data_IF_623174008147
#
_entry.id   IF_623174008147
#
_cell.length_a   1.000
_cell.length_b   1.000
_cell.length_c   1.000
_cell.angle_alpha   90.00
_cell.angle_beta   90.00
_cell.angle_gamma   90.00
#
_symmetry.space_group_name_H-M   'P 1'
#
loop_
_entity.id
_entity.type
_entity.pdbx_description
1 polymer ?
#
# COMPACT_ATOMS: atom_id res chain seq x y z
N UNK A 1 -24.19 -35.01 -4.64
CA UNK A 1 -23.60 -36.12 -4.58
C UNK A 1 -21.64 -35.28 -4.91
N UNK A 2 -21.20 -34.74 -3.43
CA UNK A 2 -19.98 -34.44 -3.52
C UNK A 2 -18.96 -35.31 -4.08
N UNK A 3 -18.39 -35.39 -5.10
CA UNK A 3 -17.50 -36.72 -5.78
C UNK A 3 -16.20 -35.76 -4.67
N UNK A 4 -15.68 -36.95 -4.35
CA UNK A 4 -14.43 -36.58 -3.39
C UNK A 4 -13.37 -36.88 -4.66
N UNK A 5 -12.49 -35.14 -4.30
CA UNK A 5 -11.42 -35.77 -5.58
C UNK A 5 -10.33 -35.77 -5.03
N UNK A 6 -9.59 -36.79 -5.58
CA UNK A 6 -8.56 -37.50 -4.96
C UNK A 6 -7.35 -36.40 -5.47
N UNK A 7 -6.46 -36.40 -4.07
CA UNK A 7 -5.43 -35.40 -4.59
C UNK A 7 -4.37 -35.89 -5.58
N UNK A 8 -4.51 -34.97 -6.28
CA UNK A 8 -3.67 -35.00 -7.84
C UNK A 8 -2.54 -35.20 -7.47
N UNK A 9 -1.30 -36.44 -7.73
CA UNK A 9 0.26 -35.91 -7.21
C UNK A 9 0.77 -35.07 -7.66
N UNK A 10 1.53 -34.07 -7.36
CA UNK A 10 2.17 -32.67 -7.95
C UNK A 10 3.53 -33.39 -8.70
N UNK A 11 3.46 -33.30 -9.62
CA UNK A 11 4.78 -33.34 -10.32
C UNK A 11 6.43 -32.99 -9.98
N UNK A 12 7.44 -33.71 -9.32
CA UNK A 12 8.37 -33.03 -8.80
C UNK A 12 8.86 -31.48 -9.53
N UNK A 13 9.00 -31.66 -10.53
CA UNK A 13 9.54 -30.25 -11.09
C UNK A 13 8.78 -29.11 -10.92
N UNK A 14 6.90 -29.07 -10.01
CA UNK A 14 6.21 -28.53 -9.88
C UNK A 14 5.70 -28.24 -8.39
N UNK A 15 6.46 -28.91 -7.54
CA UNK A 15 6.59 -29.12 -6.02
C UNK A 15 7.04 -27.62 -5.47
N UNK A 16 6.30 -27.07 -4.32
CA UNK A 16 6.68 -25.91 -3.96
C UNK A 16 7.96 -26.47 -2.93
N UNK A 17 8.99 -25.58 -2.64
CA UNK A 17 9.80 -25.53 -1.85
C UNK A 17 9.30 -25.49 0.06
N UNK A 18 9.78 -26.87 0.23
CA UNK A 18 9.72 -26.68 1.71
C UNK A 18 10.33 -25.92 2.49
N UNK A 19 9.88 -25.20 3.11
CA UNK A 19 10.55 -23.77 4.16
C UNK A 19 11.47 -24.89 5.11
N UNK A 20 11.22 -26.00 5.53
CA UNK A 20 11.88 -26.87 6.29
C UNK A 20 13.20 -27.21 5.83
N UNK A 21 13.21 -27.73 4.90
CA UNK A 21 14.25 -28.69 4.12
C UNK A 21 15.11 -28.12 4.39
N UNK A 22 15.93 -26.64 4.13
CA UNK A 22 17.54 -26.06 4.09
C UNK A 22 17.66 -24.85 4.86
N UNK A 23 17.04 -24.72 6.41
CA UNK A 23 16.87 -23.89 7.28
C UNK A 23 18.07 -23.55 7.42
N UNK A 24 19.43 -24.46 6.95
CA UNK A 24 20.64 -24.16 7.90
C UNK A 24 21.77 -23.31 6.19
N UNK A 25 20.69 -23.48 5.22
CA UNK A 25 21.57 -22.49 4.17
C UNK A 25 20.85 -21.46 3.54
N UNK A 26 19.80 -21.21 3.88
CA UNK A 26 18.73 -19.65 3.80
C UNK A 26 19.80 -18.93 3.72
N UNK A 27 20.64 -17.97 2.89
CA UNK A 27 21.11 -17.12 2.36
C UNK A 27 19.93 -16.46 1.95
N UNK A 28 19.07 -15.47 2.64
CA UNK A 28 18.39 -14.71 1.87
C UNK A 28 18.46 -13.42 1.39
N UNK A 29 18.57 -13.70 -0.35
CA UNK A 29 18.81 -12.26 -0.82
C UNK A 29 17.64 -11.67 -1.72
N UNK A 30 17.36 -10.98 -2.51
CA UNK A 30 16.75 -9.94 -3.09
C UNK A 30 16.68 -10.95 -4.57
N UNK A 31 16.20 -11.18 -5.27
CA UNK A 31 16.25 -11.71 -6.69
C UNK A 31 16.92 -10.58 -7.71
N UNK A 32 17.94 -11.23 -8.30
CA UNK A 32 19.04 -10.68 -9.34
C UNK A 32 18.81 -10.25 -10.17
N UNK A 33 17.89 -11.52 -10.94
CA UNK A 33 17.59 -11.26 -12.61
C UNK A 33 16.30 -11.69 -12.84
N UNK A 34 15.29 -11.19 -13.61
CA UNK A 34 14.50 -10.96 -14.21
C UNK A 34 13.57 -12.33 -14.17
N UNK A 35 14.55 -13.47 -14.96
CA UNK A 35 14.10 -14.86 -14.96
C UNK A 35 13.44 -15.13 -13.77
N UNK A 36 13.92 -15.11 -12.35
CA UNK A 36 13.93 -15.72 -11.30
C UNK A 36 12.38 -15.31 -11.28
N UNK A 37 11.76 -13.78 -11.23
CA UNK A 37 10.67 -13.61 -10.91
C UNK A 37 10.14 -14.16 -12.01
N UNK A 38 9.96 -14.01 -13.34
CA UNK A 38 8.96 -15.05 -14.53
C UNK A 38 8.75 -16.41 -14.02
N UNK A 39 10.02 -16.86 -13.39
CA UNK A 39 9.76 -18.53 -13.04
C UNK A 39 8.95 -18.78 -11.82
N UNK A 40 9.37 -17.61 -10.84
CA UNK A 40 8.27 -18.02 -9.99
C UNK A 40 7.17 -17.77 -10.30
N UNK A 41 6.58 -16.57 -11.18
CA UNK A 41 4.97 -16.22 -11.44
C UNK A 41 4.65 -17.79 -11.89
N UNK A 42 5.34 -17.92 -13.39
CA UNK A 42 4.89 -18.66 -14.18
C UNK A 42 4.53 -19.97 -13.82
N UNK A 43 5.99 -20.33 -12.25
CA UNK A 43 5.59 -21.98 -11.93
C UNK A 43 3.91 -21.78 -10.67
N UNK A 44 4.02 -20.74 -10.09
CA UNK A 44 3.16 -20.39 -9.22
C UNK A 44 1.57 -20.93 -10.21
N UNK A 45 1.31 -19.97 -10.80
CA UNK A 45 -0.10 -19.74 -11.85
C UNK A 45 0.28 -21.49 -12.30
N UNK A 46 1.09 -22.20 -13.01
CA UNK A 46 0.87 -23.50 -12.93
C UNK A 46 0.34 -24.40 -12.40
N UNK A 47 1.37 -24.25 -10.77
CA UNK A 47 0.74 -24.77 -9.18
C UNK A 47 -0.21 -25.18 -9.06
N UNK A 48 -0.88 -23.77 -9.44
CA UNK A 48 -2.13 -23.83 -8.66
C UNK A 48 -2.87 -23.86 -9.99
N UNK A 49 -2.96 -23.79 -11.19
CA UNK A 49 -3.44 -24.35 -12.28
C UNK A 49 -4.01 -26.16 -12.18
N UNK A 50 -2.62 -26.62 -11.81
CA UNK A 50 -2.25 -27.99 -11.56
C UNK A 50 -3.64 -28.84 -10.19
N UNK A 51 -3.12 -27.92 -9.48
CA UNK A 51 -4.17 -28.26 -8.42
C UNK A 51 -5.78 -27.77 -8.39
N UNK A 52 -5.93 -26.74 -9.17
CA UNK A 52 -7.56 -26.76 -9.92
C UNK A 52 -7.82 -27.48 -10.86
N UNK A 53 -7.13 -28.25 -11.14
CA UNK A 53 -7.52 -29.86 -12.39
C UNK A 53 -7.44 -28.84 -14.34
N UNK A 54 -7.20 -27.65 -14.31
CA UNK A 54 -6.86 -27.53 -15.11
C UNK A 54 -6.02 -27.65 -16.11
N UNK A 55 -5.47 -28.53 -16.01
CA UNK A 55 -4.70 -29.06 -17.05
C UNK A 55 -4.83 -30.87 -17.06
N UNK A 56 -5.22 -31.42 -18.36
CA UNK A 56 -5.35 -32.68 -18.60
C UNK A 56 -4.18 -33.80 -18.49
N UNK A 57 -2.78 -32.94 -18.97
CA UNK A 57 -1.65 -33.72 -18.99
C UNK A 57 -0.62 -33.19 -18.00
N UNK A 58 0.39 -33.80 -17.63
CA UNK A 58 1.60 -33.01 -17.73
C UNK A 58 2.77 -31.99 -18.40
N UNK A 59 2.14 -32.97 -19.71
CA UNK A 59 2.67 -31.89 -20.97
C UNK A 59 2.05 -30.37 -21.36
N UNK A 60 0.70 -30.43 -20.73
CA UNK A 60 -0.44 -29.18 -20.75
C UNK A 60 0.38 -28.73 -20.07
N UNK A 61 0.58 -28.88 -18.92
CA UNK A 61 1.14 -28.13 -17.49
C UNK A 61 2.82 -27.09 -17.70
N UNK A 62 3.55 -28.61 -18.85
CA UNK A 62 4.84 -27.72 -19.14
C UNK A 62 4.88 -27.16 -20.27
N UNK A 63 3.49 -26.81 -21.05
CA UNK A 63 3.56 -26.20 -22.16
C UNK A 63 3.46 -24.78 -21.83
N UNK A 64 2.00 -24.26 -20.95
CA UNK A 64 1.53 -23.54 -19.87
C UNK A 64 2.46 -22.93 -19.23
N UNK A 65 3.42 -23.65 -18.62
CA UNK A 65 4.53 -22.92 -18.07
C UNK A 65 5.92 -21.83 -19.11
N UNK A 66 6.06 -22.71 -20.04
CA UNK A 66 7.11 -21.91 -20.97
C UNK A 66 6.51 -21.04 -21.50
N UNK A 67 5.00 -20.91 -21.91
CA UNK A 67 4.74 -20.35 -23.00
C UNK A 67 4.06 -18.86 -22.16
N UNK A 68 4.18 -19.31 -21.18
CA UNK A 68 3.31 -18.02 -19.61
C UNK A 68 5.00 -17.06 -19.30
N UNK A 69 6.12 -17.66 -19.41
CA UNK A 69 7.34 -17.45 -19.26
C UNK A 69 8.01 -16.58 -20.67
N UNK A 70 7.96 -17.22 -21.53
CA UNK A 70 7.87 -16.54 -23.23
C UNK A 70 7.35 -15.54 -22.92
N UNK A 71 5.81 -15.18 -22.94
CA UNK A 71 5.05 -14.37 -23.03
C UNK A 71 5.57 -12.91 -21.82
N UNK A 72 6.25 -13.60 -20.83
CA UNK A 72 6.28 -12.03 -19.34
C UNK A 72 7.24 -11.69 -20.17
N UNK A 73 8.68 -12.68 -20.35
CA UNK A 73 9.74 -11.93 -21.05
C UNK A 73 10.22 -11.08 -22.64
N UNK A 74 8.82 -11.61 -23.24
CA UNK A 74 8.86 -10.56 -23.93
C UNK A 74 7.66 -9.68 -24.01
N UNK A 75 7.38 -9.16 -22.70
CA UNK A 75 6.31 -8.14 -22.72
C UNK A 75 4.88 -8.37 -23.08
N UNK A 76 4.34 -9.41 -23.87
CA UNK A 76 3.31 -10.06 -24.27
C UNK A 76 2.10 -10.10 -23.06
N UNK A 77 2.46 -10.23 -21.99
CA UNK A 77 1.59 -10.14 -20.70
C UNK A 77 2.27 -9.74 -19.60
N UNK A 78 1.44 -8.76 -18.80
CA UNK A 78 1.62 -8.37 -17.57
C UNK A 78 0.49 -8.53 -16.41
N UNK A 79 0.89 -8.82 -15.44
CA UNK A 79 -0.09 -9.33 -14.35
C UNK A 79 -0.15 -8.30 -13.78
N UNK A 80 -1.16 -7.76 -12.47
CA UNK A 80 -1.54 -6.66 -11.82
C UNK A 80 -0.56 -6.77 -11.03
N UNK A 81 -0.19 -5.40 -10.44
CA UNK A 81 1.34 -4.98 -9.88
C UNK A 81 1.53 -5.58 -8.34
N UNK A 82 0.90 -6.29 -7.81
CA UNK A 82 0.52 -7.06 -6.94
C UNK A 82 1.39 -8.41 -6.88
N UNK A 83 0.90 -9.23 -7.81
CA UNK A 83 1.58 -9.92 -8.38
C UNK A 83 2.94 -10.08 -8.30
N UNK A 84 3.77 -9.41 -8.92
CA UNK A 84 4.99 -9.34 -9.26
C UNK A 84 5.67 -8.95 -7.86
N UNK A 85 5.09 -9.02 -7.16
CA UNK A 85 6.37 -8.75 -5.48
C UNK A 85 5.36 -9.37 -4.50
N UNK A 86 4.42 -9.86 -4.71
CA UNK A 86 3.85 -11.18 -3.68
C UNK A 86 3.34 -13.33 -4.29
N UNK A 87 3.27 -12.84 -5.47
CA UNK A 87 3.10 -14.19 -6.24
C UNK A 87 3.83 -15.14 -5.77
N UNK A 88 4.07 -16.28 -5.57
CA UNK A 88 5.06 -17.03 -5.69
C UNK A 88 5.66 -16.55 -4.84
N UNK A 89 5.79 -15.99 -3.88
CA UNK A 89 7.29 -15.99 -2.61
C UNK A 89 7.27 -17.03 -1.64
N UNK A 90 6.22 -17.96 -1.52
CA UNK A 90 5.68 -19.09 -0.86
C UNK A 90 6.62 -20.52 -1.43
N UNK A 91 5.31 -20.65 -2.49
CA UNK A 91 5.75 -21.45 -3.81
C UNK A 91 7.31 -22.01 -3.90
N UNK A 92 8.41 -20.60 -4.35
CA UNK A 92 9.64 -20.46 -4.87
C UNK A 92 10.83 -20.16 -3.82
N UNK A 93 9.93 -19.84 -2.47
CA UNK A 93 11.02 -19.41 -1.50
C UNK A 93 10.37 -19.88 -0.27
N UNK A 94 10.09 -20.58 0.10
CA UNK A 94 9.17 -21.17 1.16
C UNK A 94 8.76 -19.59 2.09
N UNK A 95 8.90 -18.74 1.71
CA UNK A 95 8.37 -17.42 2.70
C UNK A 95 6.68 -17.30 3.16
N UNK A 96 6.56 -17.70 4.34
CA UNK A 96 5.62 -17.27 4.94
C UNK A 96 5.30 -16.49 6.06
N UNK A 97 3.84 -16.26 6.58
CA UNK A 97 3.48 -15.02 7.76
C UNK A 97 2.38 -15.33 7.80
N UNK A 98 2.08 -14.91 9.23
CA UNK A 98 0.61 -15.09 10.12
C UNK A 98 -0.52 -14.32 8.62
N UNK A 99 -1.76 -14.74 8.36
CA UNK A 99 -3.10 -14.51 8.00
C UNK A 99 -3.53 -13.08 8.53
N UNK A 100 -3.34 -12.05 7.56
CA UNK A 100 -3.95 -11.00 7.88
C UNK A 100 -5.44 -10.76 7.61
N UNK A 101 -6.15 -11.58 7.44
CA UNK A 101 -7.77 -12.24 7.08
C UNK A 101 -7.98 -12.34 5.87
N UNK A 102 -6.45 -12.89 5.45
CA UNK A 102 -7.09 -13.25 4.02
C UNK A 102 -7.58 -14.36 4.18
N UNK A 103 -8.94 -14.59 2.97
CA UNK A 103 -9.63 -16.00 2.65
C UNK A 103 -9.77 -16.12 1.07
N UNK A 104 -9.92 -17.45 1.05
CA UNK A 104 -9.82 -17.73 -0.32
C UNK A 104 -11.44 -19.24 -0.49
N UNK A 105 -11.23 -19.55 -1.53
CA UNK A 105 -11.77 -20.43 -2.00
C UNK A 105 -11.44 -21.81 -1.94
N UNK A 106 -11.56 -22.53 -1.25
CA UNK A 106 -11.07 -24.21 -1.12
C UNK A 106 -10.99 -24.64 -2.12
N UNK A 107 -9.94 -25.00 -3.68
CA UNK A 107 -10.77 -25.93 -4.58
C UNK A 107 -11.12 -27.35 -4.18
N UNK A 108 -10.92 -27.62 -3.57
CA UNK A 108 -11.14 -29.57 -3.27
C UNK A 108 -12.56 -28.88 -2.55
N UNK A 109 -13.15 -28.10 -2.01
CA UNK A 109 -14.30 -27.95 -1.35
C UNK A 109 -15.06 -27.18 -1.27
N UNK A 110 -15.21 -26.18 -2.27
CA UNK A 110 -15.69 -25.03 -3.07
C UNK A 110 -16.28 -23.90 -2.06
N UNK A 111 -15.29 -23.75 -0.42
CA UNK A 111 -15.93 -23.32 0.36
C UNK A 111 -14.88 -22.01 1.24
N UNK A 112 -15.45 -20.92 1.02
CA UNK A 112 -14.75 -19.56 1.74
C UNK A 112 -13.72 -20.51 3.26
N UNK A 113 -12.56 -20.30 2.87
CA UNK A 113 -11.58 -20.80 4.01
C UNK A 113 -10.80 -19.74 4.37
N UNK A 114 -10.97 -19.00 5.66
CA UNK A 114 -9.84 -18.22 5.87
C UNK A 114 -8.11 -19.06 6.13
N UNK A 115 -7.16 -18.44 5.42
CA UNK A 115 -5.87 -18.48 4.87
C UNK A 115 -5.25 -18.42 6.28
N UNK A 116 -4.16 -19.94 6.36
CA UNK A 116 -3.22 -20.03 7.74
C UNK A 116 -2.06 -18.42 7.29
N UNK A 117 -2.05 -18.54 5.79
CA UNK A 117 -0.74 -18.24 5.62
C UNK A 117 -0.92 -16.87 4.91
N UNK A 118 -0.65 -15.57 4.85
CA UNK A 118 -0.62 -14.47 4.06
C UNK A 118 0.15 -14.73 2.24
N UNK A 119 1.72 -15.40 2.51
CA UNK A 119 2.01 -15.94 0.97
C UNK A 119 1.59 -16.65 0.43
N UNK A 120 1.09 -18.20 1.08
CA UNK A 120 0.63 -18.77 -0.03
C UNK A 120 -0.69 -18.59 -0.70
N UNK A 121 -1.62 -17.86 -0.13
CA UNK A 121 -2.59 -17.24 -0.58
C UNK A 121 -2.47 -15.57 -1.01
N UNK A 122 -1.80 -15.25 -1.63
CA UNK A 122 -1.58 -13.76 -1.97
C UNK A 122 -2.91 -13.28 -2.22
N UNK A 123 -2.46 -11.79 -2.13
CA UNK A 123 -3.70 -10.82 -2.48
C UNK A 123 -3.11 -10.45 -4.10
N UNK A 124 -3.97 -11.10 -5.00
CA UNK A 124 -3.50 -10.68 -6.35
C UNK A 124 -3.95 -9.86 -7.17
N UNK A 125 -4.80 -9.05 -6.83
CA UNK A 125 -5.58 -7.47 -7.16
C UNK A 125 -5.22 -6.23 -6.73
N UNK A 126 -4.54 -5.28 -7.91
CA UNK A 126 -4.50 -4.15 -7.60
C UNK A 126 -5.13 -3.25 -6.87
N UNK A 127 -6.52 -3.38 -7.16
CA UNK A 127 -7.31 -2.12 -6.66
C UNK A 127 -8.75 -3.12 -5.96
N UNK A 128 -9.84 -2.63 -5.14
CA UNK A 128 -10.25 -3.08 -4.70
C UNK A 128 -11.71 -1.73 -4.71
N UNK A 129 -12.87 -1.67 -5.03
CA UNK A 129 -14.01 -0.84 -4.63
C UNK A 129 -14.51 -1.40 -3.46
N UNK A 130 -14.52 -0.46 -2.45
CA UNK A 130 -15.15 -0.35 -1.24
C UNK A 130 -16.91 0.40 -0.75
N UNK A 131 -17.40 -0.10 -0.77
CA UNK A 131 -18.66 0.33 0.36
C UNK A 131 -18.58 1.25 1.59
N UNK A 132 -19.07 2.13 1.98
CA UNK A 132 -18.81 3.04 3.49
C UNK A 132 -20.40 3.24 3.67
N UNK A 133 -20.72 3.36 4.76
CA UNK A 133 -22.13 3.32 5.23
C UNK A 133 -21.68 4.45 6.15
N UNK A 134 -22.94 5.29 6.68
CA UNK A 134 -23.13 6.74 7.59
C UNK A 134 -23.09 6.31 8.92
N UNK A 135 -22.14 5.34 9.14
CA UNK A 135 -21.72 5.10 10.74
C UNK A 135 -20.55 4.95 11.02
N UNK A 136 -20.30 5.22 12.01
CA UNK A 136 -18.78 6.04 12.44
C UNK A 136 -18.10 4.55 12.99
N UNK A 137 -18.38 3.38 13.38
CA UNK A 137 -17.68 2.43 14.31
C UNK A 137 -18.01 0.59 13.99
N UNK A 138 -19.59 0.72 13.59
CA UNK A 138 -19.94 -0.53 13.26
C UNK A 138 -19.85 -1.18 11.64
N UNK A 139 -19.67 -2.33 11.74
CA UNK A 139 -19.41 -2.54 10.45
C UNK A 139 -19.80 -2.24 9.45
N UNK A 140 -18.97 -1.96 8.11
CA UNK A 140 -19.43 -0.79 6.96
C UNK A 140 -19.15 0.66 7.00
N UNK A 141 -18.92 0.98 8.36
CA UNK A 141 -18.72 2.18 8.48
C UNK A 141 -17.44 2.68 8.27
N UNK A 142 -17.45 4.09 8.77
CA UNK A 142 -16.29 4.82 8.51
C UNK A 142 -14.84 4.53 9.23
N UNK A 143 -15.13 3.87 10.18
CA UNK A 143 -13.68 3.19 10.84
C UNK A 143 -13.20 1.85 10.58
N UNK A 144 -14.26 0.65 10.34
CA UNK A 144 -14.29 -0.05 9.53
C UNK A 144 -13.34 0.13 8.19
N UNK A 145 -14.05 1.06 7.55
CA UNK A 145 -13.36 0.91 6.22
C UNK A 145 -11.84 1.58 6.02
N UNK A 146 -11.39 2.39 7.31
CA UNK A 146 -9.84 2.52 7.44
C UNK A 146 -8.82 1.24 7.89
N UNK A 147 -9.78 0.58 8.79
CA UNK A 147 -9.04 -0.76 9.04
C UNK A 147 -9.19 -2.02 7.65
N UNK A 148 -10.20 -2.12 7.15
CA UNK A 148 -10.41 -2.57 5.62
C UNK A 148 -9.06 -1.72 4.12
N UNK A 149 -9.06 -1.05 4.17
CA UNK A 149 -8.23 -0.08 3.46
C UNK A 149 -6.28 -0.30 4.09
N UNK A 150 -6.48 -0.69 5.42
CA UNK A 150 -5.33 -0.80 5.87
C UNK A 150 -4.35 -1.97 5.50
N UNK A 151 -5.54 -3.44 5.60
CA UNK A 151 -5.54 -4.56 5.23
C UNK A 151 -4.77 -4.14 3.29
N UNK A 152 -5.64 -3.91 3.09
CA UNK A 152 -5.28 -3.83 1.18
C UNK A 152 -4.09 -3.13 1.20
N UNK A 153 -3.66 -2.01 1.48
CA UNK A 153 -2.47 -1.52 1.35
C UNK A 153 -1.70 -1.73 1.54
N UNK A 154 -1.32 -2.98 3.10
CA UNK A 154 -0.33 -3.78 3.21
C UNK A 154 0.11 -3.94 2.28
N UNK A 155 -0.74 -4.58 1.46
CA UNK A 155 -0.49 -6.11 0.52
C UNK A 155 -0.15 -5.61 -0.72
N UNK A 156 -0.47 -4.07 -1.18
CA UNK A 156 0.12 -3.34 -2.18
C UNK A 156 -1.49 -3.45 -3.01
N UNK A 157 -2.45 -3.32 -2.62
CA UNK A 157 -3.76 -3.39 -3.01
C UNK A 157 -4.00 -1.58 -3.09
N UNK A 158 -4.39 -1.19 -3.93
CA UNK A 158 -5.60 0.04 -3.73
C UNK A 158 -6.43 -0.05 -3.77
N UNK A 159 -7.35 1.09 -3.11
CA UNK A 159 -8.72 1.36 -2.68
C UNK A 159 -9.58 2.09 -3.60
N UNK A 160 -10.67 2.23 -3.90
CA UNK A 160 -11.58 3.27 -4.24
C UNK A 160 -13.09 3.05 -3.72
N UNK A 161 -13.42 4.27 -3.28
CA UNK A 161 -14.54 4.33 -2.51
C UNK A 161 -15.67 5.62 -2.71
N UNK A 162 -17.00 5.73 -3.19
CA UNK A 162 -17.62 6.70 -2.99
C UNK A 162 -18.25 7.03 -1.90
N UNK A 163 -17.89 8.29 -1.45
CA UNK A 163 -17.66 8.85 0.06
C UNK A 163 -19.18 9.68 0.08
N UNK A 164 -20.12 9.26 -1.16
CA UNK A 164 -21.26 10.62 -1.05
C UNK A 164 -22.35 10.00 -0.22
N UNK A 165 -22.17 8.66 0.27
CA UNK A 165 -23.35 8.27 1.16
C UNK A 165 -23.41 9.29 2.97
N UNK A 166 -22.18 9.42 3.24
CA UNK A 166 -21.64 10.34 4.29
C UNK A 166 -22.58 11.85 4.20
N UNK A 167 -22.86 12.13 5.83
CA UNK A 167 -23.93 12.93 5.58
C UNK A 167 -22.95 14.61 5.90
N UNK A 168 -23.12 15.61 5.21
CA UNK A 168 -22.44 16.84 4.99
C UNK A 168 -22.28 17.40 6.38
N UNK A 169 -21.40 18.47 6.04
CA UNK A 169 -20.89 19.38 7.77
C UNK A 169 -22.28 20.47 7.57
N UNK A 170 -22.22 20.57 9.02
CA UNK A 170 -24.09 21.04 9.71
C UNK A 170 -25.14 20.18 9.35
N UNK A 171 -25.39 18.77 8.83
CA UNK A 171 -26.16 18.03 9.03
C UNK A 171 -26.35 17.47 10.59
N UNK A 172 -27.50 17.05 10.75
CA UNK A 172 -28.04 16.83 11.98
C UNK A 172 -27.25 15.33 12.53
N UNK A 173 -27.05 15.33 13.48
CA UNK A 173 -27.03 14.03 14.40
C UNK A 173 -28.33 13.66 15.12
N UNK A 174 -28.30 12.42 15.06
CA UNK A 174 -29.79 11.47 15.69
C UNK A 174 -29.69 11.96 17.05
N UNK A 175 -27.92 11.71 18.20
CA UNK A 175 -28.32 12.42 19.29
C UNK A 175 -28.36 14.11 19.45
N UNK A 176 -28.61 14.64 19.02
CA UNK A 176 -28.46 16.30 18.78
C UNK A 176 -27.13 16.57 18.29
N UNK A 177 -27.03 17.91 17.89
CA UNK A 177 -25.64 18.51 17.73
C UNK A 177 -25.70 18.42 15.80
N UNK A 178 -24.32 18.64 15.15
CA UNK A 178 -23.91 18.99 13.76
C UNK A 178 -22.91 17.73 13.62
N UNK A 179 -23.30 17.27 12.56
CA UNK A 179 -21.79 16.48 11.80
C UNK A 179 -20.52 17.26 11.29
N UNK A 180 -19.28 16.62 11.54
CA UNK A 180 -18.04 17.59 11.05
C UNK A 180 -17.86 17.25 9.58
N UNK A 181 -18.66 16.85 8.95
CA UNK A 181 -18.91 16.50 7.66
C UNK A 181 -17.81 15.38 7.30
N UNK A 182 -18.10 15.13 5.79
CA UNK A 182 -17.26 14.80 4.84
C UNK A 182 -15.55 14.64 5.14
N UNK A 183 -15.80 16.00 4.83
CA UNK A 183 -13.85 16.30 4.71
C UNK A 183 -13.27 16.16 5.40
N UNK A 184 -13.53 15.98 6.88
CA UNK A 184 -13.33 15.61 8.12
C UNK A 184 -12.49 14.20 8.45
N UNK A 185 -13.61 13.46 8.15
CA UNK A 185 -13.18 11.64 7.85
C UNK A 185 -11.81 11.70 6.78
N UNK A 186 -12.41 12.23 5.27
CA UNK A 186 -11.15 11.85 4.15
C UNK A 186 -9.79 12.66 4.76
N UNK A 187 -9.51 13.62 5.67
CA UNK A 187 -8.65 13.79 6.12
C UNK A 187 -7.66 13.03 7.33
N UNK A 188 -8.93 11.82 8.10
CA UNK A 188 -8.49 11.14 8.31
C UNK A 188 -7.80 9.56 7.54
N UNK A 189 -8.31 9.38 6.52
CA UNK A 189 -8.67 8.33 6.14
C UNK A 189 -7.02 8.65 4.85
N UNK A 190 -6.71 9.46 4.30
CA UNK A 190 -5.59 10.58 3.39
C UNK A 190 -3.74 10.56 4.39
N UNK A 191 -4.03 10.88 6.02
CA UNK A 191 -3.31 10.35 6.98
C UNK A 191 -2.93 9.37 7.05
N UNK A 192 -3.69 8.17 7.56
CA UNK A 192 -3.51 6.78 7.25
C UNK A 192 -3.23 6.22 6.21
N UNK A 193 -3.35 6.30 4.55
CA UNK A 193 -2.87 5.85 3.69
C UNK A 193 -1.64 6.52 3.56
N UNK A 194 -1.11 7.56 3.99
CA UNK A 194 0.29 8.07 3.40
C UNK A 194 1.42 7.93 4.72
N UNK A 195 0.42 6.76 6.01
CA UNK A 195 1.77 6.55 6.51
C UNK A 195 1.77 4.76 6.40
N UNK A 196 0.89 4.46 5.53
CA UNK A 196 1.08 2.68 5.19
C UNK A 196 1.66 2.56 4.16
N UNK A 197 2.55 2.13 4.15
CA UNK A 197 3.81 1.30 2.49
C UNK A 197 3.38 -0.26 2.93
N UNK A 198 3.41 -0.46 1.45
CA UNK A 198 3.18 -1.84 1.47
C UNK A 198 4.60 -2.93 1.42
N UNK A 199 4.32 -3.68 2.13
CA UNK A 199 5.86 -4.93 2.71
C UNK A 199 6.71 -3.98 3.01
N UNK A 200 6.71 -2.84 3.70
CA UNK A 200 7.65 -2.03 3.93
C UNK A 200 8.52 -1.13 3.15
N UNK A 201 8.19 -1.53 1.55
CA UNK A 201 9.52 -1.26 0.89
C UNK A 201 9.08 -0.78 -0.46
N UNK A 202 7.88 -1.24 -1.49
CA UNK A 202 7.27 -1.74 -2.43
C UNK A 202 6.54 -0.70 -3.05
N UNK A 203 5.93 -0.14 -2.68
CA UNK A 203 4.46 0.53 -2.95
C UNK A 203 3.69 1.40 -1.92
N UNK A 204 3.32 2.76 -2.16
CA UNK A 204 2.80 3.27 -1.70
C UNK A 204 1.25 3.35 -1.71
N UNK A 205 0.18 3.51 -0.47
CA UNK A 205 -1.01 3.42 -0.58
C UNK A 205 -1.44 4.29 -1.57
N UNK A 206 -2.62 3.62 -2.30
CA UNK A 206 -3.63 4.03 -3.64
C UNK A 206 -4.65 4.34 -3.14
N UNK A 207 -5.07 5.37 -3.54
CA UNK A 207 -6.81 5.67 -2.36
C UNK A 207 -7.51 6.84 -3.69
N UNK A 208 -8.83 5.75 -4.03
CA UNK A 208 -9.56 6.70 -5.14
C UNK A 208 -10.68 7.16 -4.36
N UNK A 209 -11.14 8.56 -4.35
CA UNK A 209 -12.22 8.97 -3.45
C UNK A 209 -13.10 9.85 -4.36
N UNK A 210 -14.37 8.98 -4.58
CA UNK A 210 -15.56 9.95 -5.43
C UNK A 210 -16.57 10.25 -4.65
N UNK A 211 -16.95 11.54 -4.90
CA UNK A 211 -17.96 12.29 -4.08
C UNK A 211 -19.11 12.88 -5.44
N UNK A 212 -20.32 12.57 -5.11
CA UNK A 212 -21.04 12.90 -6.05
C UNK A 212 -21.65 14.70 -5.88
N UNK A 213 -21.48 14.81 -7.08
CA UNK A 213 -22.05 16.37 -7.37
C UNK A 213 -23.01 17.13 -6.43
N UNK A 214 -24.22 16.56 -6.44
CA UNK A 214 -25.00 16.75 -5.08
C UNK A 214 -24.96 16.93 -4.08
N UNK A 215 -23.54 16.34 -3.34
CA UNK A 215 -23.28 16.42 -1.80
C UNK A 215 -23.12 17.92 -1.33
N UNK A 216 -23.01 18.00 -0.12
CA UNK A 216 -23.27 19.25 0.40
C UNK A 216 -21.99 19.70 0.46
N UNK A 217 -20.75 18.96 0.70
CA UNK A 217 -19.43 19.10 1.08
C UNK A 217 -18.47 19.12 -0.43
N UNK A 218 -19.36 19.40 -1.69
CA UNK A 218 -18.79 18.71 -2.96
C UNK A 218 -17.59 19.87 -3.22
N UNK A 219 -18.12 21.17 -2.78
CA UNK A 219 -17.18 22.65 -3.46
C UNK A 219 -16.12 22.61 -2.11
N UNK A 220 -16.34 22.00 -0.99
CA UNK A 220 -14.65 21.78 0.05
C UNK A 220 -14.32 20.89 -0.83
N UNK A 221 -14.35 19.97 -0.72
CA UNK A 221 -13.86 18.91 -2.25
C UNK A 221 -13.22 18.97 -2.54
N UNK A 222 -13.48 19.42 -3.78
CA UNK A 222 -13.10 20.64 -5.49
C UNK A 222 -11.88 21.44 -4.71
N UNK A 223 -12.44 22.06 -3.81
CA UNK A 223 -10.81 23.40 -3.42
C UNK A 223 -9.90 22.51 -2.32
N UNK A 224 -10.34 20.90 -2.06
CA UNK A 224 -9.35 20.85 -1.30
C UNK A 224 -7.68 20.45 -1.33
N UNK A 225 -7.35 20.01 -3.06
CA UNK A 225 -6.17 19.29 -3.62
C UNK A 225 -5.85 21.01 -3.67
N UNK A 226 -6.12 22.02 -4.29
CA UNK A 226 -5.44 23.62 -4.48
C UNK A 226 -4.81 23.88 -3.13
N UNK A 227 -5.70 23.70 -1.77
CA UNK A 227 -5.49 24.52 -0.90
C UNK A 227 -4.68 23.21 -0.06
N UNK A 228 -4.65 22.51 -0.04
CA UNK A 228 -3.20 21.36 0.75
C UNK A 228 -1.76 21.68 -0.49
N UNK A 229 -2.09 21.49 -1.56
CA UNK A 229 -1.02 22.11 -2.50
C UNK A 229 -0.23 23.77 -2.51
N UNK A 230 -1.68 24.64 -2.00
CA UNK A 230 -1.27 25.76 -1.72
C UNK A 230 -0.25 25.98 -0.24
N UNK A 231 -0.90 25.29 1.40
CA UNK A 231 0.01 25.28 2.09
C UNK A 231 1.36 24.36 2.19
N UNK A 232 1.45 23.22 1.17
CA UNK A 232 2.59 22.70 1.18
C UNK A 232 3.45 23.92 0.25
N UNK A 233 3.01 24.77 -1.14
CA UNK A 233 4.46 25.51 -1.12
C UNK A 233 4.45 26.85 -0.25
N UNK A 234 3.60 27.30 0.75
CA UNK A 234 3.80 28.09 1.94
C UNK A 234 4.65 27.95 2.36
N UNK A 235 4.61 26.36 2.88
CA UNK A 235 5.71 25.86 3.59
C UNK A 235 6.84 25.55 3.55
N UNK A 236 7.07 25.18 1.91
CA UNK A 236 8.19 25.07 1.53
C UNK A 236 9.09 25.89 1.32
N UNK A 237 8.55 27.65 0.75
CA UNK A 237 9.01 28.75 1.32
C UNK A 237 9.70 28.92 2.28
N UNK A 238 8.50 29.23 3.74
CA UNK A 238 9.12 29.45 4.67
C UNK A 238 10.25 28.69 5.01
N UNK A 239 10.04 27.65 4.75
CA UNK A 239 11.21 26.43 5.43
C UNK A 239 12.55 26.78 4.65
N UNK A 240 12.05 27.28 3.85
CA UNK A 240 14.11 27.22 3.01
C UNK A 240 14.17 29.18 3.12
N UNK A 241 13.56 30.04 2.98
CA UNK A 241 13.90 31.65 3.81
C UNK A 241 14.23 31.51 5.46
N UNK A 242 13.08 30.91 6.57
CA UNK A 242 14.08 30.41 7.81
C UNK A 242 15.34 29.56 8.07
N UNK A 243 15.54 28.64 6.72
CA UNK A 243 17.09 27.90 7.19
C UNK A 243 18.00 28.91 6.28
N UNK A 244 17.21 30.08 4.93
CA UNK A 244 18.52 31.26 4.64
C UNK A 244 18.76 32.05 5.73
N UNK A 245 17.91 32.53 6.18
CA UNK A 245 18.00 33.55 7.35
C UNK A 245 18.81 33.44 8.90
N UNK A 246 18.46 32.01 9.32
CA UNK A 246 19.23 30.67 10.41
C UNK A 246 20.80 31.19 9.85
N UNK A 247 20.93 30.65 8.66
CA UNK A 247 22.56 30.23 8.08
C UNK A 247 23.18 31.39 8.35
N UNK A 248 22.07 32.54 7.81
CA UNK A 248 23.37 34.06 7.71
C UNK A 248 23.56 34.72 9.07
N UNK A 249 22.23 34.83 9.98
CA UNK A 249 23.11 34.81 11.63
C UNK A 249 23.86 33.89 12.22
N UNK A 250 23.74 32.78 12.06
CA UNK A 250 25.03 31.80 12.61
C UNK A 250 26.34 32.61 11.73
N UNK A 251 26.46 32.90 10.75
CA UNK A 251 27.59 32.71 10.01
C UNK A 251 28.04 34.47 10.61
N UNK A 252 27.21 35.47 10.59
CA UNK A 252 27.64 36.51 11.50
C UNK A 252 28.20 36.59 12.65
N UNK A 253 27.36 35.25 13.67
CA UNK A 253 27.68 35.62 14.98
C UNK A 253 28.90 34.55 14.72
N UNK A 254 29.68 33.46 13.70
CA UNK A 254 31.29 32.72 13.63
C UNK A 254 31.95 33.30 13.05
N UNK A 255 31.77 34.43 12.45
CA UNK A 255 32.28 35.15 12.03
C UNK A 255 32.83 36.83 12.38
N UNK A 256 32.50 36.88 13.54
CA UNK A 256 32.51 37.96 14.12
C UNK A 256 33.93 38.20 14.96
N UNK A 257 35.15 39.25 14.63
CA UNK A 257 36.10 39.53 14.90
C UNK A 257 36.08 40.24 16.55
N UNK A 258 35.12 40.76 17.08
CA UNK A 258 34.86 40.55 18.67
C UNK A 258 35.18 39.65 19.45
N UNK A 259 35.44 39.74 20.89
CA UNK A 259 35.71 38.83 21.80
C UNK A 259 34.16 38.13 22.11
N UNK A 260 34.34 37.02 22.31
CA UNK A 260 33.38 35.76 23.11
C UNK A 260 31.68 36.07 22.49
N UNK A 261 31.27 36.71 23.81
CA UNK A 261 30.00 36.78 24.30
C UNK A 261 29.51 37.94 23.33
N UNK A 262 29.89 39.05 22.85
CA UNK A 262 29.95 40.04 22.52
C UNK A 262 29.31 39.91 20.82
N UNK A 263 29.89 38.35 19.87
CA UNK A 263 29.64 38.28 18.96
C UNK A 263 28.04 38.13 18.85
N UNK A 264 27.21 37.20 20.10
CA UNK A 264 25.89 36.63 20.00
C UNK A 264 24.84 38.35 20.67
N UNK A 265 25.47 39.24 20.40
CA UNK A 265 25.16 40.53 21.10
C UNK A 265 24.91 41.72 19.91
N UNK A 266 23.31 41.48 19.22
CA UNK A 266 23.31 42.50 17.98
C UNK A 266 23.32 44.08 18.38
N UNK A 267 23.77 44.85 19.36
CA UNK A 267 24.34 45.83 19.69
C UNK A 267 25.54 46.12 19.53
N UNK A 268 26.52 44.95 19.64
CA UNK A 268 27.65 45.21 19.16
C UNK A 268 28.34 44.20 17.93
N UNK A 269 27.62 43.50 17.29
CA UNK A 269 27.56 43.04 16.36
C UNK A 269 26.74 43.80 15.01
N UNK A 270 27.28 44.42 14.24
CA UNK A 270 26.45 44.83 13.10
C UNK A 270 25.85 44.06 12.02
N UNK A 271 27.05 42.86 11.79
CA UNK A 271 26.25 42.22 10.93
C UNK A 271 24.97 41.22 11.70
N UNK A 272 25.44 40.77 12.66
CA UNK A 272 24.04 40.13 13.14
C UNK A 272 23.07 41.09 13.20
N UNK A 273 22.94 42.53 13.95
CA UNK A 273 21.74 43.19 13.97
C UNK A 273 21.46 43.40 12.37
N UNK A 274 21.90 43.42 11.39
CA UNK A 274 21.18 43.74 9.79
C UNK A 274 20.43 41.97 9.90
N UNK A 275 21.26 41.43 10.16
CA UNK A 275 20.55 39.94 9.40
C UNK A 275 19.10 39.75 10.48
N UNK A 276 19.12 40.15 11.16
CA UNK A 276 18.12 40.42 12.57
C UNK A 276 16.94 40.83 12.10
N UNK A 277 17.20 41.78 11.51
CA UNK A 277 16.38 42.85 11.22
C UNK A 277 15.65 42.95 9.53
N UNK A 278 16.60 42.06 8.85
CA UNK A 278 15.93 41.88 7.87
C UNK A 278 15.37 40.94 7.05
#
# INVERSE_FOLDING_TARGET
KTVKREERNIPSWLMAKDPDTNAEDLSFGSETDSTQVFDRLAGTWTYWGWKGEYFTTEEDAKSFFDEVRYMLANQMIAPNSPQWFNTGLNWAYGIDGPSQGHHYVDHATGKLTKSSSSYERPQPHACFIQGIEDDLVNDGGIMDLWVREARLFKYGSGTGTNFSNLRGGSEGLSGGGKSSGLMSFLKIGDRAAGAIKSGGTTRRAAKMVVVDIDHPDVEEFIKWKVTEEQKVAALVTGSKLCSKHLKQIMSACHNCEADGESCFDPSKNPALKREIIS
#
